data_IF_060676888125
#
_entry.id   IF_060676888125
#
_cell.length_a   1.000
_cell.length_b   1.000
_cell.length_c   1.000
_cell.angle_alpha   90.00
_cell.angle_beta   90.00
_cell.angle_gamma   90.00
#
_symmetry.space_group_name_H-M   'P 1'
#
loop_
_entity.id
_entity.type
_entity.pdbx_description
1 polymer ?
#
# COMPACT_ATOMS: atom_id res chain seq x y z
N UNK A 1 -35.63 34.17 -24.54
CA UNK A 1 -34.60 33.88 -24.61
C UNK A 1 -34.66 32.47 -23.77
N UNK A 2 -33.92 31.73 -24.48
CA UNK A 2 -34.26 30.34 -24.76
C UNK A 2 -33.32 29.90 -22.63
N UNK A 3 -33.73 28.92 -22.33
CA UNK A 3 -32.88 28.34 -21.35
C UNK A 3 -33.87 27.03 -20.62
N UNK A 4 -34.41 25.81 -21.13
CA UNK A 4 -35.24 24.86 -20.79
C UNK A 4 -33.63 23.96 -19.73
N UNK A 5 -33.94 24.70 -18.31
CA UNK A 5 -32.90 23.27 -17.42
C UNK A 5 -33.17 21.85 -17.67
N UNK A 6 -33.38 21.46 -18.84
CA UNK A 6 -33.17 19.29 -18.85
C UNK A 6 -32.28 19.42 -17.52
N UNK A 7 -32.69 18.76 -16.38
CA UNK A 7 -32.18 18.21 -16.03
C UNK A 7 -31.95 16.36 -16.27
N UNK A 8 -30.38 16.80 -16.65
CA UNK A 8 -29.97 15.22 -16.99
C UNK A 8 -30.13 13.99 -15.69
N UNK A 9 -31.24 12.84 -15.59
CA UNK A 9 -30.65 11.51 -15.15
C UNK A 9 -29.39 11.07 -15.16
N UNK A 10 -28.84 11.10 -14.29
CA UNK A 10 -27.82 10.40 -14.32
C UNK A 10 -28.39 8.35 -13.90
N UNK A 11 -29.08 8.16 -14.66
CA UNK A 11 -29.00 6.60 -14.25
C UNK A 11 -28.04 5.78 -15.44
N UNK A 12 -26.88 5.00 -14.62
CA UNK A 12 -26.69 3.95 -15.34
C UNK A 12 -25.34 4.16 -15.52
N UNK A 13 -24.40 3.15 -14.77
CA UNK A 13 -23.08 2.34 -15.36
C UNK A 13 -22.92 2.26 -16.72
N UNK A 14 -21.57 3.16 -16.77
CA UNK A 14 -20.84 2.90 -18.00
C UNK A 14 -19.22 3.70 -17.97
N UNK A 15 -18.08 3.68 -17.48
CA UNK A 15 -17.17 3.04 -18.08
C UNK A 15 -16.47 4.44 -19.15
N UNK A 16 -15.27 4.83 -18.88
CA UNK A 16 -14.69 5.67 -19.22
C UNK A 16 -14.75 5.97 -20.60
N UNK A 17 -14.50 7.59 -20.40
CA UNK A 17 -14.20 8.22 -21.51
C UNK A 17 -13.21 9.60 -21.50
N UNK A 18 -11.97 9.27 -20.76
CA UNK A 18 -10.96 10.36 -20.76
C UNK A 18 -10.69 11.83 -21.58
N UNK A 19 -11.98 12.76 -21.83
CA UNK A 19 -11.72 13.80 -22.60
C UNK A 19 -10.48 14.55 -22.43
N UNK A 20 -9.99 15.03 -22.57
CA UNK A 20 -8.88 15.91 -22.68
C UNK A 20 -9.18 17.54 -22.32
N UNK A 21 -9.15 18.01 -21.76
CA UNK A 21 -9.27 19.43 -21.31
C UNK A 21 -10.30 19.84 -19.75
N UNK A 22 -9.28 19.69 -18.90
CA UNK A 22 -10.28 20.48 -17.62
C UNK A 22 -8.88 20.85 -16.75
N UNK A 23 -8.07 21.82 -15.80
CA UNK A 23 -6.77 21.92 -14.97
C UNK A 23 -6.97 20.96 -13.78
N UNK A 24 -6.05 20.29 -14.17
CA UNK A 24 -5.40 19.99 -13.09
C UNK A 24 -4.88 20.72 -11.26
N UNK A 25 -5.70 21.41 -10.88
CA UNK A 25 -5.85 21.94 -10.03
C UNK A 25 -5.33 20.99 -9.03
N UNK A 26 -3.92 21.05 -8.73
CA UNK A 26 -3.42 19.37 -7.35
C UNK A 26 -4.36 20.49 -6.01
N UNK A 27 -5.35 19.56 -5.38
CA UNK A 27 -5.89 19.60 -4.22
C UNK A 27 -7.02 18.51 -4.18
N UNK A 28 -6.77 17.75 -3.11
CA UNK A 28 -7.42 16.93 -2.01
C UNK A 28 -8.69 16.61 -2.98
N UNK A 29 -8.52 15.20 -3.40
CA UNK A 29 -9.06 14.11 -3.23
C UNK A 29 -8.68 12.92 -2.32
N UNK A 30 -8.41 12.89 -1.30
CA UNK A 30 -8.56 12.37 -0.06
C UNK A 30 -9.61 11.54 -0.74
N UNK A 31 -10.29 10.69 -1.22
CA UNK A 31 -11.05 9.50 -1.29
C UNK A 31 -10.31 9.01 -0.36
N UNK A 32 -11.47 8.72 0.63
CA UNK A 32 -10.81 7.66 1.69
C UNK A 32 -11.50 6.25 0.94
N UNK A 33 -11.12 5.61 0.05
CA UNK A 33 -11.23 4.57 -0.32
C UNK A 33 -10.30 3.66 -0.33
N UNK A 34 -10.99 2.42 -0.29
CA UNK A 34 -10.34 1.53 -0.13
C UNK A 34 -8.70 1.50 -1.30
N UNK A 35 -7.43 0.81 -0.63
CA UNK A 35 -6.31 1.56 -1.53
C UNK A 35 -5.94 0.71 -2.80
N UNK A 36 -6.70 1.52 -4.07
CA UNK A 36 -6.10 1.05 -5.34
C UNK A 36 -5.84 -0.44 -5.19
N UNK A 37 -6.47 -1.29 -6.01
CA UNK A 37 -5.67 -2.90 -5.95
C UNK A 37 -4.25 -2.77 -6.65
N UNK A 38 -4.27 -1.70 -7.35
CA UNK A 38 -2.35 -1.62 -7.84
C UNK A 38 -1.48 -1.53 -6.85
N UNK A 39 -1.94 -0.86 -5.47
CA UNK A 39 -1.14 0.01 -4.72
C UNK A 39 -0.64 -1.35 -3.89
N UNK A 40 -1.90 -2.08 -3.62
CA UNK A 40 -1.44 -3.74 -2.82
C UNK A 40 -0.52 -4.72 -3.52
N UNK A 41 -1.18 -4.93 -4.90
CA UNK A 41 -0.39 -5.13 -5.50
C UNK A 41 0.64 -4.69 -5.59
N UNK A 42 1.56 -3.91 -5.53
CA UNK A 42 2.95 -3.53 -5.72
C UNK A 42 3.32 -3.30 -3.82
N UNK A 43 2.73 -3.17 -3.32
CA UNK A 43 3.38 -3.86 -2.00
C UNK A 43 3.66 -4.61 -1.70
N UNK A 44 2.86 -6.03 -2.18
CA UNK A 44 3.09 -7.55 -1.70
C UNK A 44 4.17 -8.06 -2.90
N UNK A 45 4.38 -7.00 -3.79
CA UNK A 45 5.72 -7.62 -4.73
C UNK A 45 7.11 -7.25 -3.83
N UNK A 46 6.93 -6.07 -3.00
CA UNK A 46 8.07 -5.65 -2.24
C UNK A 46 8.40 -6.78 -0.93
N UNK A 47 6.84 -7.23 -0.63
CA UNK A 47 7.12 -8.16 0.68
C UNK A 47 7.83 -9.37 0.49
N UNK A 48 7.32 -10.37 -0.92
CA UNK A 48 7.97 -10.89 -1.52
C UNK A 48 9.94 -10.72 -1.60
N UNK A 49 10.06 -9.36 -2.31
CA UNK A 49 11.43 -9.29 -1.94
C UNK A 49 12.15 -9.17 -0.51
N UNK A 50 10.72 -8.48 0.20
CA UNK A 50 12.05 -8.31 1.90
C UNK A 50 11.54 -9.84 2.55
N UNK A 51 10.90 -10.33 2.06
CA UNK A 51 10.68 -12.04 2.55
C UNK A 51 11.82 -13.21 2.01
N UNK A 52 12.10 -13.10 1.05
CA UNK A 52 13.40 -13.67 0.39
C UNK A 52 14.94 -13.12 1.25
N UNK A 53 14.83 -11.73 1.02
CA UNK A 53 16.17 -11.37 1.58
C UNK A 53 16.05 -11.61 3.30
N UNK A 54 15.02 -12.07 3.73
CA UNK A 54 15.30 -12.10 4.87
C UNK A 54 15.11 -13.48 5.58
N UNK A 55 14.26 -14.02 4.46
CA UNK A 55 14.91 -16.00 4.67
C UNK A 55 16.55 -16.21 3.93
N UNK A 56 17.20 -15.47 3.26
CA UNK A 56 18.72 -15.65 3.05
C UNK A 56 19.84 -14.93 3.70
N UNK A 57 19.00 -14.51 5.22
CA UNK A 57 19.95 -14.18 6.39
C UNK A 57 19.79 -16.02 6.75
N UNK A 58 21.26 -15.99 7.83
CA UNK A 58 22.15 -16.71 8.15
C UNK A 58 20.56 -17.20 9.18
N UNK A 59 20.92 -18.72 9.48
CA UNK A 59 19.26 -19.17 10.41
C UNK A 59 20.44 -18.82 11.64
N UNK A 60 19.59 -18.17 12.43
CA UNK A 60 19.82 -17.74 14.08
C UNK A 60 20.54 -16.36 13.86
N UNK A 61 20.33 -15.99 12.90
CA UNK A 61 20.57 -14.40 12.61
C UNK A 61 19.81 -13.28 14.00
N UNK A 62 19.87 -12.54 14.79
CA UNK A 62 19.10 -12.09 15.55
C UNK A 62 18.08 -11.07 15.12
N UNK A 63 16.93 -11.34 15.18
CA UNK A 63 15.20 -10.75 14.69
C UNK A 63 15.01 -11.36 13.06
N UNK A 64 15.53 -12.22 12.95
CA UNK A 64 14.87 -13.04 11.92
C UNK A 64 13.72 -13.67 11.48
N UNK A 65 13.71 -14.22 13.24
CA UNK A 65 12.17 -15.15 13.26
C UNK A 65 11.04 -14.07 13.50
N UNK A 66 11.79 -12.64 14.26
CA UNK A 66 10.56 -11.91 14.36
C UNK A 66 9.96 -11.02 13.33
N UNK A 67 11.18 -10.99 12.27
CA UNK A 67 11.12 -10.35 11.09
C UNK A 67 10.47 -11.16 9.66
N UNK A 68 10.37 -12.46 9.97
CA UNK A 68 9.50 -12.94 9.23
C UNK A 68 8.07 -12.97 9.60
N UNK A 69 7.88 -13.28 11.31
CA UNK A 69 6.34 -12.88 11.58
C UNK A 69 5.79 -11.61 11.47
N UNK A 70 6.35 -10.21 11.48
CA UNK A 70 5.96 -9.48 11.34
C UNK A 70 5.52 -9.43 9.49
N UNK A 71 6.83 -9.90 8.31
CA UNK A 71 6.42 -9.62 7.17
C UNK A 71 4.94 -10.51 7.08
N UNK A 72 4.70 -11.81 7.88
CA UNK A 72 3.60 -12.49 7.97
C UNK A 72 2.57 -11.77 8.16
N UNK A 73 2.53 -11.00 9.19
CA UNK A 73 1.71 -10.19 10.12
C UNK A 73 1.17 -9.08 8.77
N UNK A 74 1.73 -8.62 8.23
CA UNK A 74 1.79 -7.61 7.14
C UNK A 74 1.27 -8.02 5.73
N UNK A 75 1.29 -9.46 5.31
CA UNK A 75 0.68 -10.02 4.72
C UNK A 75 -0.48 -10.15 4.76
N UNK A 76 -0.83 -10.77 5.74
CA UNK A 76 -2.43 -11.07 6.40
C UNK A 76 -2.76 -9.80 6.10
N UNK A 77 -2.68 -8.35 6.64
CA UNK A 77 -3.78 -7.35 6.52
C UNK A 77 -3.77 -6.81 5.43
N UNK A 78 -2.83 -7.54 4.46
CA UNK A 78 -2.76 -6.94 2.85
C UNK A 78 -3.81 -7.87 1.99
N UNK A 79 -3.83 -9.17 2.60
CA UNK A 79 -4.32 -9.79 2.01
C UNK A 79 -6.15 -9.81 2.36
N UNK A 80 -6.55 -8.97 3.59
CA UNK A 80 -7.91 -8.38 4.26
C UNK A 80 -8.39 -7.72 2.22
N UNK A 81 -9.67 -8.00 2.13
CA UNK A 81 -10.78 -7.75 1.00
C UNK A 81 -10.36 -5.69 1.20
N UNK A 82 -10.33 -5.17 2.16
CA UNK A 82 -10.37 -3.98 2.70
C UNK A 82 -8.89 -3.26 3.86
N UNK A 83 -7.64 -3.88 3.27
CA UNK A 83 -6.74 -4.00 3.91
C UNK A 83 -6.41 -2.63 5.15
N UNK A 84 -6.80 -2.26 6.12
CA UNK A 84 -6.78 -1.10 7.41
C UNK A 84 -5.11 -0.25 6.79
N UNK A 85 -5.66 1.03 6.42
CA UNK A 85 -4.18 1.59 5.67
C UNK A 85 -3.90 1.96 7.46
N UNK A 86 -4.40 2.37 8.43
CA UNK A 86 -3.56 2.33 10.21
C UNK A 86 -2.12 1.61 10.17
N UNK A 87 -3.20 0.13 10.01
CA UNK A 87 -2.96 -1.31 10.46
C UNK A 87 -1.17 -1.80 10.07
N UNK A 88 -1.80 -1.65 7.98
CA UNK A 88 -0.72 -1.39 7.26
C UNK A 88 0.62 -0.82 8.09
N UNK A 89 0.32 0.07 7.88
CA UNK A 89 1.36 1.69 7.99
C UNK A 89 1.79 0.50 9.51
N UNK A 90 1.33 0.47 10.82
CA UNK A 90 1.90 0.32 11.84
C UNK A 90 2.52 -0.93 11.99
N UNK A 91 2.02 -1.77 10.81
CA UNK A 91 3.33 -3.30 10.72
C UNK A 91 4.23 -2.62 9.91
N UNK A 92 4.22 -2.05 8.65
CA UNK A 92 5.21 -1.43 8.42
C UNK A 92 6.44 -1.63 9.37
N UNK A 93 6.16 -0.10 10.10
CA UNK A 93 7.39 0.43 10.94
C UNK A 93 6.87 -0.66 11.98
N UNK A 94 6.70 -1.44 12.63
CA UNK A 94 6.96 -2.73 13.62
C UNK A 94 8.43 -3.27 13.03
N UNK A 95 8.17 -3.58 11.51
CA UNK A 95 9.10 -4.57 11.38
C UNK A 95 10.46 -3.63 10.39
N UNK A 96 10.25 -2.16 9.65
CA UNK A 96 11.32 -2.03 10.13
C UNK A 96 12.13 -1.47 11.27
N UNK A 97 11.38 -1.47 12.92
CA UNK A 97 12.40 -1.52 13.99
C UNK A 97 12.85 -3.30 14.59
N UNK A 98 12.37 -3.83 13.74
CA UNK A 98 12.47 -5.73 14.23
C UNK A 98 14.32 -5.86 13.14
N UNK A 99 13.67 -5.60 12.21
CA UNK A 99 14.87 -5.17 10.99
C UNK A 99 16.05 -4.30 11.77
N UNK A 100 16.08 -3.30 11.81
CA UNK A 100 16.91 -2.38 12.35
C UNK A 100 17.70 -3.01 13.89
N UNK A 101 16.68 -3.60 14.24
CA UNK A 101 17.30 -3.98 16.26
C UNK A 101 18.52 -5.14 16.01
N UNK A 102 18.54 -6.17 14.55
CA UNK A 102 19.21 -6.85 14.50
C UNK A 102 19.74 -7.76 13.66
N UNK A 103 18.57 -6.91 11.95
CA UNK A 103 19.03 -7.71 10.54
C UNK A 103 19.53 -6.71 10.22
N UNK A 104 21.15 -6.86 10.21
CA UNK A 104 22.17 -5.87 9.53
C UNK A 104 21.85 -6.56 7.78
N UNK A 105 21.40 -5.47 6.94
CA UNK A 105 21.52 -5.38 5.66
C UNK A 105 20.32 -5.54 4.94
N UNK A 106 19.23 -6.03 5.41
CA UNK A 106 17.43 -6.05 4.76
C UNK A 106 16.96 -4.57 4.03
N UNK A 107 17.54 -4.07 2.84
CA UNK A 107 17.70 -3.14 2.00
C UNK A 107 16.55 -3.37 1.72
N UNK A 108 15.82 -4.40 1.20
CA UNK A 108 14.42 -4.40 0.53
C UNK A 108 13.32 -4.18 1.80
N UNK A 109 13.23 -4.60 2.77
CA UNK A 109 12.36 -4.24 4.11
C UNK A 109 12.73 -2.91 4.62
N UNK A 110 13.83 -2.46 4.11
CA UNK A 110 13.60 -0.38 4.47
C UNK A 110 13.40 0.31 2.92
N UNK A 111 12.87 -0.48 1.87
CA UNK A 111 12.16 -0.22 0.61
C UNK A 111 10.79 -0.10 0.68
N UNK A 112 10.23 -1.57 0.96
CA UNK A 112 8.95 -1.96 1.41
C UNK A 112 8.79 -1.12 2.66
N UNK A 113 8.92 -0.83 4.15
CA UNK A 113 8.56 -0.14 4.70
C UNK A 113 8.06 1.67 4.37
N UNK A 114 8.73 2.47 3.48
CA UNK A 114 9.02 3.75 2.98
C UNK A 114 7.71 3.50 1.76
N UNK A 115 7.80 2.38 0.76
CA UNK A 115 6.63 2.35 -0.06
C UNK A 115 5.48 2.29 0.74
N UNK A 116 5.56 1.47 1.60
CA UNK A 116 3.77 1.59 2.33
C UNK A 116 3.48 2.68 2.92
N UNK A 117 4.46 3.38 3.79
CA UNK A 117 4.18 4.58 3.77
C UNK A 117 3.60 5.79 3.01
N UNK A 118 4.27 5.44 2.03
CA UNK A 118 3.92 6.68 1.12
C UNK A 118 2.37 6.26 0.34
N UNK A 119 2.07 4.66 -0.09
CA UNK A 119 0.88 4.71 -0.26
C UNK A 119 -0.25 4.32 0.12
N UNK A 120 0.19 4.36 1.89
CA UNK A 120 -0.95 3.85 2.73
C UNK A 120 -0.48 5.23 4.06
N UNK A 121 0.41 5.81 4.45
CA UNK A 121 0.13 7.19 5.33
C UNK A 121 -0.22 8.30 4.55
#
# INVERSE_FOLDING_TARGET
MRGDVGGIEIGGNATGAVFQGDNNTIGDVHANSAPAPERVRDVRGLLAEARAEVESAPEGAPGREAALAALEDLDEELAEAEPDRGAVVKQARRLSRRVTAGLVGAAAVAGLVERVVELFG
#
